data_IF_295268649827
#
_entry.id   IF_295268649827
#
_cell.length_a   1.000
_cell.length_b   1.000
_cell.length_c   1.000
_cell.angle_alpha   90.00
_cell.angle_beta   90.00
_cell.angle_gamma   90.00
#
_symmetry.space_group_name_H-M   'P 1'
#
loop_
_entity.id
_entity.type
_entity.pdbx_description
1 polymer ?
#
# COMPACT_ATOMS: atom_id res chain seq x y z
N UNK A 1 -41.72 3.81 61.77
CA UNK A 1 -40.44 3.52 61.22
C UNK A 1 -40.99 2.44 60.23
N UNK A 2 -41.32 2.56 59.23
CA UNK A 2 -41.60 1.61 58.47
C UNK A 2 -39.92 1.49 57.55
N UNK A 3 -39.55 0.05 58.46
CA UNK A 3 -38.34 -0.41 57.94
C UNK A 3 -38.42 -0.80 55.99
N UNK A 4 -38.00 -0.33 55.52
CA UNK A 4 -38.43 -1.25 54.29
C UNK A 4 -37.26 -2.60 54.11
N UNK A 5 -37.80 -3.25 53.75
CA UNK A 5 -36.86 -4.45 53.99
C UNK A 5 -35.55 -4.25 52.18
N UNK A 6 -34.77 -4.29 52.72
CA UNK A 6 -33.30 -4.29 52.38
C UNK A 6 -33.62 -5.62 50.92
N UNK A 7 -33.55 -4.65 49.76
CA UNK A 7 -33.89 -6.23 48.26
C UNK A 7 -32.25 -7.45 48.46
N UNK A 8 -33.09 -8.47 48.10
CA UNK A 8 -31.73 -9.50 48.51
C UNK A 8 -30.60 -9.45 47.23
N UNK A 9 -29.79 -9.67 47.62
CA UNK A 9 -28.47 -9.14 46.34
C UNK A 9 -28.76 -10.38 45.31
N UNK A 10 -28.30 -10.00 44.36
CA UNK A 10 -28.92 -10.56 43.35
C UNK A 10 -28.18 -12.14 43.18
N UNK A 11 -29.06 -13.21 42.42
CA UNK A 11 -28.55 -14.17 42.81
C UNK A 11 -27.26 -14.83 41.92
N UNK A 12 -26.56 -13.81 41.01
CA UNK A 12 -25.78 -14.17 39.86
C UNK A 12 -25.42 -12.80 39.51
N UNK A 13 -24.00 -12.60 39.50
CA UNK A 13 -23.22 -11.57 38.42
C UNK A 13 -24.04 -11.61 37.07
N UNK A 14 -24.41 -11.13 36.34
CA UNK A 14 -25.02 -11.21 35.02
C UNK A 14 -23.99 -11.24 34.17
N UNK A 15 -24.20 -12.63 33.24
CA UNK A 15 -23.37 -13.27 32.42
C UNK A 15 -22.78 -12.36 31.67
N UNK A 16 -21.47 -12.37 31.21
CA UNK A 16 -20.86 -10.94 30.99
C UNK A 16 -20.76 -11.03 29.36
N UNK A 17 -21.63 -9.51 29.26
CA UNK A 17 -21.88 -9.31 27.64
C UNK A 17 -20.68 -9.22 27.48
N UNK A 18 -20.55 -9.74 26.61
CA UNK A 18 -19.13 -9.86 25.40
C UNK A 18 -19.19 -8.22 24.67
N UNK A 19 -18.12 -7.49 25.39
CA UNK A 19 -17.66 -5.85 25.11
C UNK A 19 -17.37 -5.57 23.79
N UNK A 20 -17.69 -6.66 22.86
CA UNK A 20 -16.73 -6.94 21.48
C UNK A 20 -17.67 -6.92 20.37
N UNK A 21 -17.65 -6.44 19.50
CA UNK A 21 -18.82 -6.48 18.39
C UNK A 21 -18.16 -7.31 17.38
N UNK A 22 -18.12 -8.66 17.95
CA UNK A 22 -17.42 -9.84 17.35
C UNK A 22 -18.23 -10.16 15.96
N UNK A 23 -19.31 -10.05 15.40
CA UNK A 23 -20.19 -9.72 14.13
C UNK A 23 -19.16 -9.38 12.98
N UNK A 24 -19.00 -7.80 13.64
CA UNK A 24 -18.43 -6.96 12.82
C UNK A 24 -16.55 -7.34 12.67
N UNK A 25 -15.80 -7.68 13.92
CA UNK A 25 -14.61 -8.42 13.66
C UNK A 25 -14.39 -9.16 12.40
N UNK A 26 -15.18 -10.25 13.04
CA UNK A 26 -15.38 -11.81 12.15
C UNK A 26 -15.57 -11.42 11.01
N UNK A 27 -16.33 -10.68 10.59
CA UNK A 27 -16.44 -10.34 9.43
C UNK A 27 -15.13 -10.72 7.85
N UNK A 28 -15.05 -11.20 7.57
CA UNK A 28 -14.27 -12.27 6.54
C UNK A 28 -14.16 -10.94 4.86
N UNK A 29 -15.13 -10.16 4.96
CA UNK A 29 -15.53 -9.47 3.63
C UNK A 29 -14.68 -8.22 3.72
N UNK A 30 -15.11 -7.69 4.46
CA UNK A 30 -14.12 -6.11 5.09
C UNK A 30 -12.61 -6.35 4.85
N UNK A 31 -11.58 -7.09 4.96
CA UNK A 31 -10.00 -7.48 4.80
C UNK A 31 -10.19 -8.04 3.44
N UNK A 32 -11.01 -8.66 3.03
CA UNK A 32 -11.08 -9.23 1.68
C UNK A 32 -11.36 -7.64 0.18
N UNK A 33 -12.29 -6.75 0.65
CA UNK A 33 -12.46 -5.93 0.46
C UNK A 33 -11.34 -4.88 0.28
N UNK A 34 -10.44 -4.85 1.30
CA UNK A 34 -9.68 -3.69 1.17
C UNK A 34 -8.41 -4.23 0.67
N UNK A 35 -8.25 -6.19 0.26
CA UNK A 35 -6.97 -6.30 -0.48
C UNK A 35 -7.81 -6.02 -1.88
N UNK A 36 -8.53 -6.73 -1.89
CA UNK A 36 -9.35 -5.87 -3.48
C UNK A 36 -8.92 -4.79 -4.22
N UNK A 37 -9.22 -3.89 -3.02
CA UNK A 37 -9.57 -1.74 -3.29
C UNK A 37 -8.33 -1.64 -3.39
N UNK A 38 -7.15 -2.27 -2.75
CA UNK A 38 -5.32 -1.70 -2.51
C UNK A 38 -4.95 -2.53 -3.76
N UNK A 39 -5.22 -3.85 -4.25
CA UNK A 39 -4.61 -4.10 -5.38
C UNK A 39 -4.90 -3.57 -6.45
N UNK A 40 -6.39 -3.38 -6.78
CA UNK A 40 -7.05 -2.61 -7.69
C UNK A 40 -6.07 -1.30 -8.01
N UNK A 41 -5.76 -0.57 -7.11
CA UNK A 41 -5.01 0.79 -6.95
C UNK A 41 -3.76 0.43 -7.52
N UNK A 42 -3.46 -0.70 -7.11
CA UNK A 42 -1.78 -1.02 -7.60
C UNK A 42 -1.74 -1.24 -9.02
N UNK A 43 -2.41 -1.86 -9.47
CA UNK A 43 -2.51 -2.22 -11.37
C UNK A 43 -1.92 -1.65 -11.93
N UNK A 44 -2.61 0.27 -11.51
CA UNK A 44 -2.54 1.19 -12.34
C UNK A 44 -0.87 1.56 -12.34
N UNK A 45 -0.31 1.60 -11.68
CA UNK A 45 1.47 2.09 -11.66
C UNK A 45 2.02 0.69 -11.91
N UNK A 46 1.51 -0.33 -12.02
CA UNK A 46 2.19 -1.35 -12.11
C UNK A 46 2.04 -1.60 -14.29
N UNK A 47 1.04 -1.32 -14.97
CA UNK A 47 0.66 -1.17 -16.26
C UNK A 47 1.80 -0.47 -16.72
N UNK A 48 1.36 0.92 -16.15
CA UNK A 48 2.60 1.69 -16.69
C UNK A 48 4.02 1.75 -16.76
N UNK A 49 4.47 1.09 -15.67
CA UNK A 49 5.55 0.69 -15.89
C UNK A 49 5.97 -0.30 -16.99
N UNK A 50 4.95 -1.70 -16.56
CA UNK A 50 4.93 -2.89 -18.00
C UNK A 50 4.61 -2.06 -19.41
N UNK A 51 4.36 -0.91 -19.15
CA UNK A 51 3.84 -0.53 -20.43
C UNK A 51 5.08 0.53 -21.17
N UNK A 52 6.10 1.20 -19.81
CA UNK A 52 7.27 1.92 -20.57
C UNK A 52 8.47 1.31 -20.85
N UNK A 53 8.12 -0.09 -20.22
CA UNK A 53 9.56 -0.72 -20.19
C UNK A 53 9.52 -1.70 -21.24
N UNK A 54 8.15 -2.25 -21.77
CA UNK A 54 8.41 -3.30 -22.54
C UNK A 54 8.09 -4.61 -21.51
N UNK A 55 8.31 -4.65 -20.35
CA UNK A 55 8.70 -6.07 -20.53
C UNK A 55 7.75 -6.69 -19.28
N UNK A 56 7.50 -7.94 -19.33
CA UNK A 56 6.06 -8.60 -18.91
C UNK A 56 7.06 -8.96 -17.02
N UNK A 57 7.66 -8.94 -17.28
CA UNK A 57 8.27 -9.32 -15.20
C UNK A 57 8.10 -8.41 -13.99
N UNK A 58 7.63 -7.15 -14.14
CA UNK A 58 7.06 -6.52 -13.76
C UNK A 58 5.72 -6.95 -12.92
N UNK A 59 4.89 -8.02 -13.59
CA UNK A 59 4.08 -8.96 -13.29
C UNK A 59 4.15 -10.03 -11.81
N UNK A 60 5.75 -10.15 -11.70
CA UNK A 60 6.35 -10.75 -10.49
C UNK A 60 5.50 -9.61 -9.31
N UNK A 61 5.81 -8.45 -9.48
CA UNK A 61 5.51 -7.89 -8.01
C UNK A 61 4.03 -7.81 -7.53
N UNK A 62 3.62 -8.16 -8.42
CA UNK A 62 2.02 -8.41 -8.03
C UNK A 62 1.70 -9.73 -6.33
N UNK A 63 2.25 -10.38 -6.74
CA UNK A 63 2.12 -11.19 -5.45
C UNK A 63 3.52 -10.80 -4.23
N UNK A 64 4.04 -9.75 -4.55
CA UNK A 64 4.75 -9.47 -3.72
C UNK A 64 3.88 -8.50 -2.78
N UNK A 65 3.22 -7.38 -3.51
CA UNK A 65 2.14 -6.51 -3.24
C UNK A 65 1.08 -7.06 -2.15
N UNK A 66 0.02 -8.19 -3.11
CA UNK A 66 -0.97 -8.87 -2.54
C UNK A 66 0.22 -9.09 -0.90
N UNK A 67 1.31 -10.09 -0.45
CA UNK A 67 1.90 -10.31 0.46
C UNK A 67 1.84 -9.00 1.57
N UNK A 68 2.66 -7.79 1.05
CA UNK A 68 2.70 -6.56 1.56
C UNK A 68 1.02 -6.49 2.29
N UNK A 69 0.51 -6.29 1.22
CA UNK A 69 -0.95 -5.96 1.65
C UNK A 69 -1.83 -6.78 2.80
N UNK A 70 -1.38 -8.36 2.74
CA UNK A 70 -1.92 -9.19 3.51
C UNK A 70 -1.46 -9.27 5.05
N UNK A 71 0.13 -8.60 4.65
CA UNK A 71 0.63 -8.33 6.01
C UNK A 71 0.06 -7.11 6.98
N UNK A 72 -0.33 -6.12 6.02
CA UNK A 72 -0.72 -4.71 6.73
C UNK A 72 -2.18 -4.82 7.40
N UNK A 73 -2.95 -5.97 6.79
CA UNK A 73 -4.28 -6.15 7.04
C UNK A 73 -4.45 -6.78 7.99
N UNK A 74 -3.46 -8.07 8.01
CA UNK A 74 -3.28 -8.89 9.16
C UNK A 74 -2.47 -8.11 10.41
N UNK A 75 -1.32 -7.42 10.38
CA UNK A 75 -0.95 -6.61 11.49
C UNK A 75 -1.92 -5.59 12.06
N UNK A 76 -2.38 -4.67 11.38
CA UNK A 76 -3.64 -4.26 11.99
C UNK A 76 -4.53 -4.97 12.81
N UNK A 77 -5.18 -5.83 11.79
CA UNK A 77 -6.58 -6.60 13.39
C UNK A 77 -5.86 -7.75 13.92
N UNK A 78 -4.59 -7.94 14.18
CA UNK A 78 -3.95 -8.55 15.45
C UNK A 78 -3.47 -7.45 16.54
N UNK A 79 -3.33 -6.08 16.22
CA UNK A 79 -2.56 -4.86 17.43
C UNK A 79 -4.07 -4.15 17.82
N UNK A 80 -5.64 -4.61 16.82
CA UNK A 80 -6.58 -3.81 17.37
C UNK A 80 -7.37 -4.93 18.47
N UNK A 81 -6.69 -5.78 19.10
CA UNK A 81 -6.99 -7.20 19.84
C UNK A 81 -6.93 -5.99 21.64
N UNK A 82 -7.90 -6.02 22.01
CA UNK A 82 -7.32 -5.32 23.54
C UNK A 82 -6.63 -5.99 24.47
N UNK A 83 -6.10 -7.26 24.75
CA UNK A 83 -4.92 -7.28 24.76
C UNK A 83 -3.49 -7.40 24.41
N UNK A 84 -3.70 -6.42 22.89
CA UNK A 84 -2.38 -6.38 22.36
C UNK A 84 -2.17 -5.00 22.23
N UNK A 85 -2.89 -4.27 22.87
CA UNK A 85 -3.30 -2.15 22.57
C UNK A 85 -1.97 -1.83 22.87
N UNK A 86 -1.43 -2.24 24.26
CA UNK A 86 -0.08 -1.75 24.74
C UNK A 86 1.05 -1.37 23.22
N UNK A 87 0.81 -2.80 22.23
CA UNK A 87 2.39 -3.10 21.46
C UNK A 87 1.90 -1.54 20.11
N UNK A 88 1.47 -0.63 20.29
CA UNK A 88 1.17 0.20 19.25
C UNK A 88 2.88 0.92 18.82
N UNK A 89 3.42 0.80 19.52
CA UNK A 89 4.35 1.02 19.06
C UNK A 89 5.28 1.41 17.71
N UNK A 90 5.81 2.91 17.21
CA UNK A 90 6.19 3.31 16.21
C UNK A 90 7.27 2.29 15.73
N UNK A 91 8.18 1.74 16.79
CA UNK A 91 9.44 1.10 16.54
C UNK A 91 9.05 -0.35 15.65
N UNK A 92 8.18 -1.27 15.88
CA UNK A 92 7.36 -2.59 15.49
C UNK A 92 6.86 -1.91 14.08
N UNK A 93 6.28 -0.77 13.58
CA UNK A 93 6.22 -0.75 12.39
C UNK A 93 6.95 -0.63 11.70
N UNK A 94 8.20 0.38 11.64
CA UNK A 94 9.51 0.29 11.33
C UNK A 94 10.23 -1.00 11.29
N UNK A 95 10.45 -1.57 11.21
CA UNK A 95 10.57 -3.50 11.84
C UNK A 95 9.68 -3.77 10.73
N UNK A 96 8.53 -3.52 10.08
CA UNK A 96 7.56 -3.93 9.50
C UNK A 96 8.01 -3.87 7.90
N UNK A 97 8.34 -2.08 8.01
CA UNK A 97 8.50 -1.64 7.14
C UNK A 97 10.22 -2.14 6.38
N UNK A 98 11.08 -2.02 7.28
CA UNK A 98 12.38 -2.45 6.74
C UNK A 98 12.51 -3.89 6.34
N UNK A 99 11.39 -5.11 6.89
CA UNK A 99 11.14 -6.32 6.42
C UNK A 99 10.49 -6.35 5.20
N UNK A 100 9.78 -5.37 4.56
CA UNK A 100 8.89 -5.57 3.15
C UNK A 100 9.94 -4.80 2.42
N UNK A 101 10.74 -3.57 2.61
CA UNK A 101 11.87 -3.42 1.87
C UNK A 101 13.17 -3.86 1.14
N UNK A 102 13.54 -4.75 2.49
CA UNK A 102 14.43 -5.95 2.25
C UNK A 102 14.20 -7.29 1.32
N UNK A 103 12.78 -7.64 1.94
CA UNK A 103 12.00 -8.57 0.50
C UNK A 103 11.82 -7.99 -0.74
N UNK A 104 11.71 -6.83 -1.03
CA UNK A 104 11.49 -5.63 -2.31
C UNK A 104 12.74 -6.19 -2.92
N UNK A 105 13.85 -6.02 -1.89
CA UNK A 105 14.90 -5.63 -2.83
C UNK A 105 15.07 -7.03 -3.67
N UNK A 106 15.07 -8.87 -3.06
CA UNK A 106 15.24 -9.89 -3.60
C UNK A 106 14.23 -10.09 -4.64
N UNK A 107 12.85 -9.13 -4.57
CA UNK A 107 12.10 -9.19 -6.12
C UNK A 107 13.04 -8.42 -7.19
N UNK A 108 12.96 -7.22 -6.78
CA UNK A 108 13.86 -6.37 -7.48
C UNK A 108 14.64 -7.44 -8.69
N UNK A 109 15.54 -7.90 -7.60
CA UNK A 109 17.14 -9.13 -8.56
C UNK A 109 16.16 -10.02 -9.22
N UNK A 110 15.30 -10.61 -8.56
CA UNK A 110 14.52 -11.35 -9.52
C UNK A 110 14.25 -10.56 -10.93
N UNK A 111 13.95 -9.57 -10.63
CA UNK A 111 13.13 -9.19 -11.86
C UNK A 111 14.21 -8.72 -12.79
N UNK A 112 15.45 -7.89 -12.38
CA UNK A 112 16.99 -7.60 -13.24
C UNK A 112 17.79 -8.70 -13.27
N UNK A 113 17.02 -10.14 -12.79
CA UNK A 113 18.47 -11.09 -13.26
C UNK A 113 19.79 -10.86 -13.14
N UNK A 114 20.17 -9.75 -12.07
CA UNK A 114 21.75 -9.67 -11.53
C UNK A 114 21.99 -10.96 -10.80
N UNK A 115 22.94 -11.71 -11.09
CA UNK A 115 23.28 -12.49 -9.93
C UNK A 115 23.93 -11.79 -8.91
N UNK A 116 24.02 -12.59 -7.76
CA UNK A 116 24.76 -11.54 -6.59
C UNK A 116 26.37 -12.19 -6.60
N UNK A 117 27.20 -11.43 -7.41
CA UNK A 117 28.27 -11.24 -7.43
C UNK A 117 29.06 -10.65 -6.85
N UNK A 118 30.54 -11.29 -5.91
CA UNK A 118 31.67 -10.24 -5.17
C UNK A 118 31.54 -8.75 -5.74
N UNK A 119 31.49 -8.70 -7.16
CA UNK A 119 31.82 -7.29 -8.19
C UNK A 119 30.92 -6.42 -7.49
N UNK A 120 29.18 -6.80 -7.76
CA UNK A 120 28.03 -6.28 -7.15
C UNK A 120 28.15 -6.06 -6.00
N UNK A 121 28.74 -6.70 -5.21
CA UNK A 121 28.59 -6.13 -3.69
C UNK A 121 29.93 -5.10 -2.88
N UNK A 122 31.29 -5.39 -4.08
CA UNK A 122 31.75 -4.47 -3.79
C UNK A 122 31.80 -2.97 -3.82
N UNK A 123 30.70 -3.08 -5.37
CA UNK A 123 30.26 -2.07 -5.67
C UNK A 123 29.20 -1.34 -4.64
N UNK A 124 28.62 -1.97 -3.57
CA UNK A 124 27.71 -1.41 -2.43
C UNK A 124 28.47 -1.05 -1.57
N UNK A 125 29.63 -1.82 -1.72
CA UNK A 125 30.88 -0.97 -0.47
C UNK A 125 31.57 0.42 -0.42
N UNK A 126 31.64 0.47 -2.29
CA UNK A 126 32.19 1.59 -2.52
C UNK A 126 31.45 2.26 -2.52
N UNK A 127 30.28 2.31 -3.16
CA UNK A 127 29.59 3.22 -3.19
C UNK A 127 28.13 2.66 -2.58
N UNK A 128 27.80 3.16 -1.35
CA UNK A 128 26.40 2.39 -1.04
C UNK A 128 25.02 2.73 -1.73
N UNK A 129 25.35 4.06 -2.33
CA UNK A 129 23.72 4.73 -3.02
C UNK A 129 23.78 3.73 -4.59
N UNK A 130 24.17 3.13 -4.72
CA UNK A 130 24.34 2.25 -5.63
C UNK A 130 23.28 0.83 -5.60
N UNK A 131 23.60 0.73 -4.08
CA UNK A 131 21.64 -0.40 -3.81
C UNK A 131 20.30 0.20 -3.92
N UNK A 132 20.34 1.70 -4.07
CA UNK A 132 19.18 2.14 -3.99
C UNK A 132 18.77 2.68 -5.76
N UNK A 133 19.10 1.83 -6.45
CA UNK A 133 18.66 1.69 -7.95
C UNK A 133 17.24 2.86 -8.30
N UNK A 134 16.66 2.68 -9.28
CA UNK A 134 16.03 4.16 -9.45
C UNK A 134 14.48 2.86 -9.45
N UNK A 135 14.96 1.63 -10.27
CA UNK A 135 13.62 0.89 -10.09
C UNK A 135 13.50 0.35 -8.50
N UNK A 136 14.33 0.14 -7.72
CA UNK A 136 14.25 -0.74 -6.17
C UNK A 136 13.28 1.02 -5.41
N UNK A 137 14.02 1.89 -6.05
CA UNK A 137 13.19 3.06 -5.21
C UNK A 137 11.59 3.35 -5.20
N UNK A 138 11.51 3.15 -6.68
CA UNK A 138 9.95 3.62 -7.59
C UNK A 138 9.16 2.89 -6.44
N UNK A 139 9.61 1.12 -6.92
CA UNK A 139 8.47 0.11 -6.25
C UNK A 139 8.93 0.20 -4.49
N UNK A 140 9.76 0.69 -4.02
CA UNK A 140 10.04 0.80 -2.74
C UNK A 140 8.69 1.89 -2.29
N UNK A 141 8.80 2.97 -2.91
CA UNK A 141 7.77 4.46 -2.26
C UNK A 141 5.97 3.20 -2.73
N UNK A 142 5.98 2.59 -4.08
CA UNK A 142 4.46 1.95 -4.10
C UNK A 142 4.30 0.86 -3.18
N UNK A 143 5.15 0.19 -2.48
CA UNK A 143 5.26 -1.03 -1.71
C UNK A 143 4.51 0.43 0.13
N UNK A 144 5.26 1.20 0.34
CA UNK A 144 4.66 1.94 1.37
C UNK A 144 3.33 2.38 0.84
N UNK A 145 3.19 3.23 -0.29
CA UNK A 145 1.74 3.57 -0.44
C UNK A 145 0.85 2.58 -0.05
N UNK A 146 1.17 1.58 -1.36
CA UNK A 146 0.09 -0.01 -0.70
C UNK A 146 0.16 -0.05 0.92
N UNK A 147 1.18 -0.61 1.71
CA UNK A 147 1.12 -1.04 2.35
C UNK A 147 0.33 -0.02 3.60
N UNK A 148 0.52 1.52 3.39
CA UNK A 148 -0.10 2.36 4.57
C UNK A 148 -1.46 2.39 4.39
N UNK A 149 -1.61 3.07 2.64
CA UNK A 149 -2.81 2.69 2.25
C UNK A 149 -4.07 1.45 2.89
N UNK A 150 -3.22 0.52 3.04
CA UNK A 150 -4.04 -0.74 3.42
C UNK A 150 -4.53 -0.89 4.95
N UNK A 151 -3.10 -0.27 5.81
CA UNK A 151 -3.46 -0.68 7.08
C UNK A 151 -4.02 0.66 7.37
N UNK A 152 -4.13 1.96 6.59
CA UNK A 152 -4.93 2.98 7.25
C UNK A 152 -6.03 2.65 7.23
N UNK A 153 -6.66 2.31 5.98
CA UNK A 153 -8.18 1.22 5.61
C UNK A 153 -8.35 0.27 6.60
N UNK A 154 -7.29 -0.32 6.78
CA UNK A 154 -7.69 -1.40 8.09
C UNK A 154 -8.32 -0.67 9.38
N UNK A 155 -7.36 0.06 9.63
CA UNK A 155 -7.92 0.97 11.45
C UNK A 155 -8.85 1.57 10.97
N UNK A 156 -8.87 2.35 10.09
CA UNK A 156 -10.40 3.19 10.10
C UNK A 156 -12.02 2.42 10.28
N UNK A 157 -12.06 1.01 9.24
CA UNK A 157 -12.42 0.38 9.57
C UNK A 157 -12.79 -0.62 10.90
N UNK A 158 -11.54 -0.69 11.28
CA UNK A 158 -11.91 -1.37 12.67
C UNK A 158 -12.20 -0.25 13.55
N UNK A 159 -11.83 0.82 13.72
CA UNK A 159 -12.64 1.73 14.25
C UNK A 159 -13.70 2.47 14.33
N UNK A 160 -14.37 2.00 13.21
CA UNK A 160 -15.41 2.34 12.87
C UNK A 160 -16.58 1.15 13.48
N UNK A 161 -15.72 0.37 13.90
CA UNK A 161 -16.71 -0.53 14.84
C UNK A 161 -17.44 -0.26 16.22
N UNK A 162 -18.56 -0.81 16.43
CA UNK A 162 -19.16 -0.62 17.97
C UNK A 162 -18.42 -0.58 19.25
N UNK A 163 -18.34 0.88 20.30
CA UNK A 163 -16.52 0.23 21.21
C UNK A 163 -17.30 -0.80 22.35
N UNK A 164 -16.68 -0.81 22.77
CA UNK A 164 -16.68 -2.04 23.89
C UNK A 164 -17.86 -1.55 25.13
N UNK A 165 -17.63 0.01 25.22
CA UNK A 165 -18.49 0.48 25.93
C UNK A 165 -19.99 0.98 25.64
N UNK A 166 -19.89 0.99 24.31
CA UNK A 166 -21.03 1.28 23.55
C UNK A 166 -22.30 -0.01 23.36
N UNK A 167 -21.20 -0.84 23.35
CA UNK A 167 -22.44 -1.99 23.52
C UNK A 167 -23.03 -2.36 25.15
N UNK A 168 -22.65 -1.88 25.72
CA UNK A 168 -23.96 -2.00 27.19
C UNK A 168 -24.92 -1.61 26.99
N UNK A 169 -26.03 -2.24 27.57
CA UNK A 169 -27.62 -1.22 27.14
C UNK A 169 -27.55 -0.38 27.94
N UNK A 170 -28.65 0.60 27.63
CA UNK A 170 -29.01 1.65 27.77
C UNK A 170 -29.97 1.44 29.53
N UNK A 171 -30.32 0.55 29.52
CA UNK A 171 -31.04 0.21 31.34
C UNK A 171 -29.79 0.75 31.92
N UNK A 172 -28.77 -0.62 31.75
CA UNK A 172 -27.81 -0.90 32.72
C UNK A 172 -27.11 0.76 32.83
N UNK A 173 -26.20 2.14 31.84
CA UNK A 173 -25.50 2.83 32.06
C UNK A 173 -26.16 3.72 33.30
N UNK A 174 -27.94 3.70 33.60
CA UNK A 174 -27.98 4.51 34.42
C UNK A 174 -27.98 4.19 35.74
N UNK A 175 -27.57 2.99 36.02
CA UNK A 175 -27.59 2.44 37.59
C UNK A 175 -26.26 2.63 38.60
N UNK A 176 -25.08 2.37 37.90
CA UNK A 176 -23.72 2.49 38.57
C UNK A 176 -22.55 2.16 37.67
N UNK A 177 -22.38 2.90 36.54
CA UNK A 177 -21.16 2.91 35.71
C UNK A 177 -21.20 4.18 34.64
N UNK A 178 -21.64 5.09 35.11
CA UNK A 178 -21.93 6.45 34.55
C UNK A 178 -20.66 6.94 34.31
N UNK A 179 -19.28 6.69 34.93
CA UNK A 179 -18.13 7.06 35.04
C UNK A 179 -17.14 6.93 34.30
N UNK A 180 -17.44 5.67 33.17
CA UNK A 180 -16.73 5.08 32.44
C UNK A 180 -17.11 5.27 30.54
N UNK A 181 -17.78 6.76 30.77
CA UNK A 181 -18.32 7.52 29.38
C UNK A 181 -17.08 7.44 28.19
N UNK A 182 -16.37 6.39 27.27
CA UNK A 182 -15.59 7.05 26.32
C UNK A 182 -16.21 7.96 25.87
N UNK A 183 -15.33 9.27 25.22
CA UNK A 183 -16.11 10.37 24.55
C UNK A 183 -16.48 9.17 22.91
N UNK A 184 -17.43 9.94 22.48
CA UNK A 184 -18.26 9.14 21.57
C UNK A 184 -17.34 9.19 20.28
N UNK A 185 -16.93 8.15 19.52
CA UNK A 185 -16.11 8.67 18.34
C UNK A 185 -16.59 9.17 16.93
N UNK A 186 -15.98 10.19 16.83
CA UNK A 186 -16.78 10.81 15.53
C UNK A 186 -16.40 9.63 14.26
N UNK A 187 -17.64 9.15 14.32
CA UNK A 187 -17.53 8.02 13.02
C UNK A 187 -17.88 8.65 11.43
N UNK A 188 -18.67 9.81 11.52
CA UNK A 188 -18.59 10.61 10.10
C UNK A 188 -17.67 11.17 9.92
N UNK A 189 -16.68 11.46 10.59
CA UNK A 189 -14.95 12.04 10.11
C UNK A 189 -14.40 10.98 9.85
N UNK A 190 -14.70 9.74 10.50
CA UNK A 190 -13.57 8.51 9.69
C UNK A 190 -14.44 8.55 8.62
N UNK A 191 -15.51 8.47 8.08
CA UNK A 191 -15.72 8.12 6.65
C UNK A 191 -15.63 9.35 5.69
N UNK A 192 -15.66 10.40 6.00
CA UNK A 192 -14.92 11.51 5.38
C UNK A 192 -13.51 10.95 5.36
N UNK A 193 -12.76 11.06 6.23
CA UNK A 193 -10.98 10.55 5.59
C UNK A 193 -10.92 9.14 4.79
N UNK A 194 -12.34 8.35 5.12
CA UNK A 194 -11.94 7.27 4.18
C UNK A 194 -12.36 7.63 2.82
N UNK A 195 -13.43 8.10 2.51
CA UNK A 195 -13.98 8.88 1.11
C UNK A 195 -12.90 9.79 0.98
N UNK A 196 -11.75 10.78 1.28
CA UNK A 196 -10.92 11.24 0.85
C UNK A 196 -10.03 10.16 0.65
N UNK A 197 -9.46 10.17 1.07
CA UNK A 197 -8.32 8.92 1.11
C UNK A 197 -8.47 7.84 -0.45
N UNK A 198 -9.80 6.84 -0.26
CA UNK A 198 -10.80 7.00 -1.35
C UNK A 198 -9.96 7.45 -3.22
N UNK A 199 -11.11 8.49 -2.54
CA UNK A 199 -10.60 9.66 -3.52
C UNK A 199 -9.47 10.05 -4.33
N UNK A 200 -8.81 10.08 -3.49
CA UNK A 200 -7.31 10.53 -3.87
C UNK A 200 -6.78 8.98 -4.56
N UNK A 201 -6.69 8.14 -3.67
CA UNK A 201 -6.69 6.16 -4.67
C UNK A 201 -7.28 6.46 -6.09
N UNK A 202 -8.79 6.97 -6.25
CA UNK A 202 -9.30 6.98 -7.72
C UNK A 202 -8.15 8.25 -8.23
N UNK A 203 -7.99 9.08 -8.26
CA UNK A 203 -6.81 9.93 -9.07
C UNK A 203 -5.59 9.17 -9.14
N UNK A 204 -5.18 8.94 -8.57
CA UNK A 204 -3.53 7.72 -8.98
C UNK A 204 -4.25 6.82 -9.48
N UNK A 205 -5.18 6.09 -10.09
CA UNK A 205 -5.54 5.45 -10.76
C UNK A 205 -5.91 5.78 -12.01
N UNK A 206 -6.63 6.93 -11.96
CA UNK A 206 -7.19 7.62 -13.29
C UNK A 206 -6.14 7.73 -14.32
N UNK A 207 -5.02 8.57 -13.06
CA UNK A 207 -4.35 9.20 -13.50
C UNK A 207 -2.87 8.15 -14.12
N UNK A 208 -2.75 7.28 -13.86
CA UNK A 208 -2.15 5.68 -14.47
C UNK A 208 -2.94 5.61 -15.67
N UNK A 209 -4.04 5.09 -15.59
CA UNK A 209 -4.68 5.03 -16.64
C UNK A 209 -4.48 5.86 -17.80
N UNK A 210 -4.42 6.96 -17.80
CA UNK A 210 -4.53 8.24 -18.78
C UNK A 210 -3.30 7.79 -19.03
N UNK A 211 -1.94 8.01 -18.37
CA UNK A 211 -0.57 7.87 -18.93
C UNK A 211 -0.03 6.43 -19.28
N UNK A 212 -0.69 5.29 -19.51
CA UNK A 212 -1.14 3.96 -20.02
C UNK A 212 -1.16 4.15 -21.27
N UNK A 213 -2.04 5.07 -21.77
CA UNK A 213 -2.69 5.42 -23.01
C UNK A 213 -1.83 5.69 -23.66
N UNK A 214 -0.87 4.70 -24.49
CA UNK A 214 0.37 5.24 -25.23
C UNK A 214 -0.01 5.20 -26.69
N UNK A 215 -1.60 4.94 -27.59
CA UNK A 215 -1.86 5.28 -28.81
C UNK A 215 -3.46 5.54 -28.59
N UNK A 216 -3.47 7.00 -28.74
CA UNK A 216 -4.89 7.79 -28.94
C UNK A 216 -5.18 7.25 -30.36
N UNK A 217 -5.18 6.75 -30.80
CA UNK A 217 -5.40 5.74 -32.19
C UNK A 217 -7.26 5.09 -31.73
N UNK A 218 -8.09 5.13 -31.73
CA UNK A 218 -9.44 4.90 -31.64
C UNK A 218 -9.43 3.30 -32.63
N UNK A 219 -9.32 2.51 -31.68
CA UNK A 219 -9.36 1.08 -31.97
C UNK A 219 -10.65 0.91 -33.26
N UNK A 220 -10.78 0.95 -34.45
CA UNK A 220 -11.70 0.85 -35.51
C UNK A 220 -12.59 -0.20 -34.88
N UNK A 221 -13.89 -0.16 -34.83
CA UNK A 221 -15.06 -0.66 -34.50
C UNK A 221 -15.61 -0.95 -32.94
N UNK A 222 -15.03 -0.43 -32.04
CA UNK A 222 -15.09 -0.56 -30.51
C UNK A 222 -16.05 1.29 -29.95
N UNK A 223 -17.20 1.43 -30.74
CA UNK A 223 -17.89 2.78 -30.24
C UNK A 223 -18.22 3.08 -29.06
N UNK A 224 -18.27 1.71 -28.06
CA UNK A 224 -19.40 1.75 -26.85
C UNK A 224 -18.05 1.22 -25.89
N UNK A 225 -18.23 1.76 -24.23
CA UNK A 225 -17.68 1.25 -22.87
C UNK A 225 -16.14 1.72 -23.06
N UNK A 226 -16.10 1.30 -21.77
CA UNK A 226 -14.66 1.67 -20.91
C UNK A 226 -13.54 0.79 -22.11
N UNK A 227 -13.75 0.34 -23.12
CA UNK A 227 -12.62 -0.83 -23.61
C UNK A 227 -12.82 0.41 -25.12
N UNK A 228 -13.17 1.30 -25.33
CA UNK A 228 -12.97 1.95 -26.27
C UNK A 228 -12.17 3.40 -26.02
N UNK A 229 -11.16 3.13 -24.54
CA UNK A 229 -10.23 4.27 -24.10
C UNK A 229 -8.76 3.36 -24.53
N UNK A 230 -9.08 2.41 -25.54
CA UNK A 230 -7.55 1.84 -25.45
C UNK A 230 -6.54 1.26 -24.35
N UNK A 231 -7.50 1.21 -23.84
CA UNK A 231 -6.64 1.03 -22.30
C UNK A 231 -6.50 -1.07 -21.92
N UNK A 232 -5.77 -1.65 -21.72
CA UNK A 232 -5.44 -2.71 -21.43
C UNK A 232 -6.96 -3.37 -20.45
N UNK A 233 -7.31 -4.76 -20.90
CA UNK A 233 -8.22 -5.40 -20.23
C UNK A 233 -8.16 -5.20 -18.32
N UNK A 234 -6.58 -5.49 -18.43
CA UNK A 234 -6.46 -5.68 -16.73
C UNK A 234 -7.04 -4.12 -15.78
N UNK A 235 -6.49 -3.21 -16.70
CA UNK A 235 -6.42 -1.70 -16.14
C UNK A 235 -8.17 -1.22 -16.28
N UNK A 236 -8.64 -1.34 -17.01
CA UNK A 236 -10.04 -1.42 -17.11
C UNK A 236 -10.90 -2.03 -15.88
N UNK A 237 -10.65 -3.51 -16.25
CA UNK A 237 -10.91 -4.36 -14.76
C UNK A 237 -10.56 -3.90 -13.21
N UNK A 238 -9.46 -3.32 -13.41
CA UNK A 238 -8.69 -3.02 -11.93
C UNK A 238 -9.30 -1.31 -11.74
N UNK A 239 -9.48 -0.40 -12.66
CA UNK A 239 -10.18 0.79 -12.18
C UNK A 239 -11.61 0.07 -12.41
N UNK A 240 -12.46 -0.66 -13.01
CA UNK A 240 -14.13 -1.12 -12.45
C UNK A 240 -14.12 -1.34 -11.29
N UNK A 241 -13.36 -2.79 -10.49
CA UNK A 241 -12.94 -3.06 -9.15
C UNK A 241 -12.61 -1.66 -8.44
N UNK A 242 -12.14 -0.89 -8.09
CA UNK A 242 -11.78 0.44 -7.51
C UNK A 242 -12.96 1.02 -7.14
N UNK A 243 -13.37 1.68 -7.93
CA UNK A 243 -14.25 2.42 -7.45
C UNK A 243 -15.59 1.29 -7.30
N UNK A 244 -16.32 0.11 -7.77
CA UNK A 244 -17.05 -0.40 -7.37
C UNK A 244 -17.05 -0.81 -5.53
N UNK A 245 -15.70 -1.51 -5.47
CA UNK A 245 -15.10 -1.94 -4.27
C UNK A 245 -15.39 -0.57 -3.26
N UNK A 246 -14.71 0.56 -3.52
CA UNK A 246 -14.74 1.54 -2.97
C UNK A 246 -15.83 2.57 -2.33
N UNK A 247 -17.12 2.25 -3.24
CA UNK A 247 -18.30 2.84 -3.25
C UNK A 247 -18.84 1.88 -2.04
N UNK A 248 -18.76 0.29 -2.42
CA UNK A 248 -19.05 -0.71 -1.26
C UNK A 248 -19.09 -0.55 0.07
N UNK A 249 -17.41 -0.19 0.09
CA UNK A 249 -17.04 -0.09 1.84
C UNK A 249 -17.28 0.92 2.02
N UNK A 250 -17.82 2.39 1.45
CA UNK A 250 -18.27 3.59 1.64
C UNK A 250 -19.66 3.13 2.16
N UNK A 251 -20.57 2.48 1.27
CA UNK A 251 -21.88 2.23 1.55
C UNK A 251 -21.86 1.52 3.09
N UNK A 252 -20.78 0.47 3.51
CA UNK A 252 -20.82 -0.38 4.83
C UNK A 252 -20.05 0.59 6.26
N UNK A 253 -19.33 1.91 5.65
CA UNK A 253 -18.89 2.26 6.68
C UNK A 253 -20.62 3.27 6.95
N UNK A 254 -21.53 3.67 5.97
CA UNK A 254 -22.72 4.69 6.45
C UNK A 254 -23.07 3.74 7.11
N UNK A 255 -23.61 2.40 6.42
CA UNK A 255 -24.02 1.32 7.67
C UNK A 255 -23.56 1.26 9.32
N UNK A 256 -22.53 1.54 9.43
CA UNK A 256 -21.96 1.07 11.02
C UNK A 256 -22.35 2.53 11.45
N UNK A 257 -21.89 4.01 10.92
CA UNK A 257 -22.73 5.51 11.37
C UNK A 257 -24.01 5.33 11.69
N UNK A 258 -25.23 4.82 11.23
CA UNK A 258 -26.35 4.54 11.06
C UNK A 258 -26.27 3.50 12.46
N UNK A 259 -26.08 2.40 12.65
CA UNK A 259 -26.04 1.50 13.66
C UNK A 259 -25.34 2.07 15.13
N UNK A 260 -24.56 2.72 14.96
CA UNK A 260 -24.01 2.98 16.15
C UNK A 260 -25.22 4.10 16.56
N UNK A 261 -26.00 5.19 15.53
CA UNK A 261 -27.24 6.11 16.14
C UNK A 261 -28.42 4.97 16.64
N UNK A 262 -28.88 4.37 15.93
CA UNK A 262 -29.95 4.11 16.30
C UNK A 262 -29.73 2.48 18.11
N UNK A 263 -28.44 2.28 18.11
CA UNK A 263 -27.74 1.60 19.06
C UNK A 263 -28.02 2.50 20.20
N UNK A 264 -27.81 3.74 20.44
CA UNK A 264 -27.95 5.14 21.21
C UNK A 264 -29.34 5.72 20.67
N UNK A 265 -30.40 5.46 20.37
CA UNK A 265 -31.46 6.28 20.45
C UNK A 265 -32.96 4.79 20.75
N UNK A 266 -32.02 3.37 20.95
CA UNK A 266 -32.63 2.06 21.24
C UNK A 266 -33.92 2.02 20.53
N UNK A 267 -33.48 1.93 19.14
CA UNK A 267 -34.26 1.40 17.73
C UNK A 267 -34.32 0.51 17.95
N UNK A 268 -35.98 -0.36 17.46
CA UNK A 268 -36.53 -2.04 17.51
C UNK A 268 -35.86 -2.00 16.02
N UNK A 269 -35.73 -3.51 16.03
CA UNK A 269 -35.23 -3.96 14.25
C UNK A 269 -34.15 -3.65 13.68
N UNK A 270 -33.26 -3.36 14.38
CA UNK A 270 -31.87 -3.41 13.71
C UNK A 270 -31.70 -4.10 12.72
N UNK A 271 -31.76 -5.62 13.54
CA UNK A 271 -30.88 -6.73 12.38
C UNK A 271 -31.80 -7.15 11.31
N UNK A 272 -32.96 -7.01 11.35
CA UNK A 272 -33.43 -6.96 9.73
C UNK A 272 -32.95 -5.79 8.35
N UNK A 273 -32.81 -4.45 9.10
CA UNK A 273 -32.09 -3.79 8.06
C UNK A 273 -31.01 -3.88 8.29
N UNK A 274 -29.96 -4.12 8.72
CA UNK A 274 -28.69 -4.50 8.62
C UNK A 274 -28.10 -5.74 7.98
N UNK A 275 -28.93 -6.52 7.65
CA UNK A 275 -28.77 -8.13 7.00
C UNK A 275 -29.50 -7.63 5.11
N UNK A 276 -30.40 -6.73 5.43
CA UNK A 276 -30.69 -6.17 4.09
C UNK A 276 -29.91 -5.28 3.15
N UNK A 277 -29.30 -4.33 4.19
CA UNK A 277 -28.71 -3.58 3.44
C UNK A 277 -27.33 -3.60 2.55
N UNK A 278 -26.47 -4.86 3.02
CA UNK A 278 -25.81 -4.98 1.88
C UNK A 278 -25.97 -5.55 0.56
N UNK A 279 -27.58 -6.27 0.67
CA UNK A 279 -27.36 -6.74 -0.77
C UNK A 279 -28.16 -5.75 -1.32
N UNK A 280 -29.07 -4.85 -0.80
CA UNK A 280 -29.78 -3.41 -1.57
C UNK A 280 -28.68 -2.39 -1.78
N UNK A 281 -27.43 -2.20 -1.08
CA UNK A 281 -26.04 -1.55 -1.46
C UNK A 281 -25.56 -1.95 -2.72
N UNK A 282 -25.07 -3.42 -2.97
CA UNK A 282 -24.70 -4.39 -4.03
C UNK A 282 -25.60 -4.15 -5.08
N UNK A 283 -26.89 -4.35 -5.17
CA UNK A 283 -27.76 -4.18 -6.30
C UNK A 283 -27.67 -2.59 -7.19
N UNK A 284 -28.07 -1.58 -6.03
CA UNK A 284 -27.76 -0.48 -6.11
C UNK A 284 -26.61 0.09 -7.24
N UNK A 285 -25.09 -0.22 -6.50
CA UNK A 285 -24.15 -0.42 -7.14
C UNK A 285 -24.14 -0.77 -8.29
N UNK A 286 -23.81 -1.69 -8.34
CA UNK A 286 -24.08 -2.67 -9.74
C UNK A 286 -24.77 -2.18 -10.85
N UNK A 287 -26.11 -1.84 -10.28
CA UNK A 287 -26.87 -1.30 -11.21
C UNK A 287 -26.95 0.01 -11.83
N UNK A 288 -25.91 1.03 -10.96
CA UNK A 288 -25.12 2.08 -11.52
C UNK A 288 -23.92 2.11 -12.34
N UNK A 289 -23.20 1.04 -12.19
CA UNK A 289 -22.07 0.46 -12.76
C UNK A 289 -22.47 0.03 -14.01
N UNK A 290 -23.43 -0.49 -14.15
CA UNK A 290 -24.15 -1.15 -15.68
C UNK A 290 -24.27 -0.29 -15.96
N UNK A 291 -25.59 0.88 -16.19
CA UNK A 291 -25.92 2.61 -16.45
C UNK A 291 -24.78 2.97 -16.70
N UNK A 292 -23.82 2.91 -16.34
CA UNK A 292 -22.54 4.32 -16.44
C UNK A 292 -21.68 3.48 -17.90
N UNK A 293 -21.88 1.84 -17.68
CA UNK A 293 -20.56 1.24 -18.69
C UNK A 293 -21.88 1.73 -19.90
N UNK A 294 -22.86 1.59 -20.13
CA UNK A 294 -23.60 2.22 -21.27
C UNK A 294 -23.23 3.75 -22.16
N UNK A 295 -22.56 4.19 -20.77
CA UNK A 295 -23.06 5.82 -21.60
C UNK A 295 -21.70 5.69 -22.78
N UNK A 296 -21.89 6.40 -23.72
CA UNK A 296 -20.97 6.67 -24.85
C UNK A 296 -20.31 7.84 -24.61
N UNK A 297 -18.89 7.07 -23.89
CA UNK A 297 -17.60 7.98 -23.89
C UNK A 297 -16.65 8.40 -25.07
N UNK A 298 -17.42 8.11 -26.09
CA UNK A 298 -17.08 7.95 -27.27
C UNK A 298 -16.79 9.66 -27.88
N UNK A 299 -16.97 10.60 -27.08
CA UNK A 299 -16.91 12.23 -27.91
C UNK A 299 -16.35 12.97 -26.55
N UNK A 300 -15.61 12.60 -25.61
CA UNK A 300 -14.98 13.10 -24.90
C UNK A 300 -13.91 13.91 -25.45
N UNK A 301 -13.24 13.77 -26.57
CA UNK A 301 -11.24 14.16 -27.41
C UNK A 301 -11.38 15.16 -26.46
N UNK A 302 -12.34 16.35 -26.86
CA UNK A 302 -11.60 17.66 -26.14
C UNK A 302 -11.09 17.55 -24.68
N UNK A 303 -12.06 16.85 -23.71
CA UNK A 303 -11.51 16.77 -22.75
C UNK A 303 -10.39 16.16 -22.19
N UNK A 304 -9.99 14.77 -23.31
CA UNK A 304 -8.50 14.24 -22.99
C UNK A 304 -7.53 14.98 -23.90
N UNK A 305 -7.71 15.79 -24.39
CA UNK A 305 -6.66 16.65 -25.07
C UNK A 305 -6.55 17.93 -23.91
N UNK A 306 -7.30 18.30 -23.66
CA UNK A 306 -6.93 19.31 -22.18
C UNK A 306 -5.89 18.49 -20.97
N UNK A 307 -6.78 17.40 -20.75
CA UNK A 307 -6.24 16.56 -19.63
C UNK A 307 -4.75 15.83 -19.93
N UNK A 308 -4.54 15.48 -21.03
CA UNK A 308 -3.41 15.28 -21.45
C UNK A 308 -2.34 16.30 -21.80
N UNK A 309 -2.88 17.96 -21.64
CA UNK A 309 -1.91 18.89 -21.88
C UNK A 309 -1.73 18.97 -20.69
N UNK A 310 -2.41 19.23 -19.54
CA UNK A 310 -2.18 19.34 -18.06
C UNK A 310 -1.29 18.17 -17.66
N UNK A 311 -1.34 17.28 -17.84
CA UNK A 311 0.11 15.93 -17.83
C UNK A 311 0.92 15.96 -18.18
N UNK A 312 1.24 16.53 -19.65
CA UNK A 312 2.35 16.79 -19.94
C UNK A 312 3.03 18.12 -19.43
N UNK A 313 2.60 19.26 -19.16
CA UNK A 313 2.67 20.56 -18.61
C UNK A 313 2.86 19.99 -16.58
N UNK A 314 2.18 18.99 -16.56
CA UNK A 314 3.24 18.43 -14.76
C UNK A 314 4.13 17.96 -14.83
N UNK A 315 4.11 17.02 -15.98
CA UNK A 315 5.86 16.16 -16.36
C UNK A 315 6.57 16.95 -16.37
N UNK A 316 6.29 17.79 -17.64
CA UNK A 316 7.25 18.95 -17.72
C UNK A 316 7.84 19.85 -16.23
N UNK A 317 6.66 20.19 -15.64
CA UNK A 317 6.95 20.80 -13.98
C UNK A 317 7.82 20.06 -13.50
N UNK A 318 7.42 18.58 -13.02
CA UNK A 318 8.13 17.71 -12.27
C UNK A 318 9.71 17.29 -12.89
N UNK A 319 9.75 17.25 -14.02
CA UNK A 319 11.25 17.09 -14.56
C UNK A 319 12.20 18.19 -14.60
N UNK A 320 11.26 19.56 -14.64
CA UNK A 320 12.13 21.03 -14.48
C UNK A 320 12.78 20.90 -12.72
N UNK A 321 11.62 20.72 -12.16
CA UNK A 321 12.11 21.02 -10.68
C UNK A 321 13.11 19.67 -10.32
N UNK A 322 12.77 18.59 -10.93
CA UNK A 322 13.88 17.93 -10.66
C UNK A 322 15.20 17.54 -11.03
N UNK A 323 15.19 18.21 -12.42
CA UNK A 323 16.51 18.97 -13.10
C UNK A 323 17.21 20.26 -12.23
N UNK A 324 16.22 20.81 -11.72
CA UNK A 324 16.62 22.15 -10.55
C UNK A 324 17.39 21.44 -9.24
N UNK A 325 16.83 20.58 -8.71
CA UNK A 325 17.75 19.97 -7.57
C UNK A 325 18.41 19.44 -8.27
N UNK A 326 18.99 18.43 -9.21
CA UNK A 326 20.19 18.07 -9.22
C UNK A 326 21.63 18.98 -10.11
N UNK A 327 20.54 20.19 -10.70
CA UNK A 327 21.79 20.84 -10.76
C UNK A 327 22.12 21.62 -9.88
N UNK A 328 21.26 21.68 -8.78
CA UNK A 328 21.75 22.03 -7.52
C UNK A 328 22.96 21.58 -6.48
N UNK A 329 22.34 19.97 -6.65
CA UNK A 329 23.23 19.30 -5.97
C UNK A 329 24.63 19.20 -7.41
N UNK A 330 24.93 19.29 -8.07
CA UNK A 330 25.66 18.78 -9.21
C UNK A 330 26.90 20.55 -9.00
N UNK A 331 26.41 21.77 -8.88
CA UNK A 331 26.86 23.03 -8.47
C UNK A 331 27.44 22.70 -7.04
N UNK A 332 26.63 22.26 -5.55
CA UNK A 332 27.20 22.28 -4.65
C UNK A 332 27.98 21.13 -4.62
N UNK A 333 28.45 19.81 -5.36
CA UNK A 333 29.50 19.00 -4.89
C UNK A 333 30.89 19.34 -6.02
N UNK A 334 30.35 20.45 -6.83
CA UNK A 334 31.16 20.90 -7.26
C UNK A 334 32.13 22.40 -6.32
N UNK A 335 31.51 22.67 -5.64
CA UNK A 335 31.87 23.37 -4.36
C UNK A 335 33.10 22.46 -3.59
N UNK A 336 33.08 21.24 -3.35
CA UNK A 336 33.17 20.18 -2.51
C UNK A 336 34.68 19.59 -3.54
N UNK A 337 34.98 19.85 -4.58
CA UNK A 337 36.01 18.70 -5.36
C UNK A 337 35.62 17.98 -6.00
N UNK A 338 34.20 17.37 -5.78
CA UNK A 338 33.69 16.36 -5.92
C UNK A 338 33.63 15.74 -7.92
N UNK A 339 34.59 15.46 -7.90
CA UNK A 339 34.59 15.65 -9.88
C UNK A 339 34.26 14.02 -10.41
N UNK A 340 32.80 14.54 -10.53
CA UNK A 340 31.99 13.10 -11.54
C UNK A 340 32.81 13.29 -12.18
N UNK A 341 33.71 11.50 -12.41
CA UNK A 341 34.46 10.95 -13.49
C UNK A 341 33.63 11.25 -14.86
N UNK A 342 33.69 12.19 -15.67
CA UNK A 342 32.99 12.04 -17.01
C UNK A 342 33.34 10.54 -18.09
N UNK A 343 32.10 10.10 -18.92
CA UNK A 343 32.95 9.04 -19.93
C UNK A 343 34.70 9.80 -20.24
N UNK A 344 35.19 8.63 -21.14
CA UNK A 344 36.62 8.97 -21.46
C UNK A 344 35.97 9.97 -22.68
N UNK A 345 36.15 10.71 -23.26
CA UNK A 345 35.83 11.37 -24.60
C UNK A 345 37.44 10.89 -25.21
N UNK A 346 36.97 10.38 -26.19
CA UNK A 346 38.40 9.56 -26.49
C UNK A 346 39.16 11.35 -26.80
N UNK A 347 40.66 10.80 -27.05
CA UNK A 347 41.62 12.09 -26.84
C UNK A 347 41.69 13.08 -28.57
N UNK A 348 41.71 13.80 -28.22
CA UNK A 348 41.76 14.90 -29.44
C UNK A 348 43.66 14.86 -29.83
N UNK A 349 43.54 14.80 -31.24
CA UNK A 349 45.42 14.77 -31.22
C UNK A 349 45.99 16.05 -30.53
N UNK A 350 46.82 15.86 -29.76
CA UNK A 350 47.59 16.84 -28.86
C UNK A 350 48.38 17.92 -29.99
N UNK A 351 48.08 19.44 -29.32
CA UNK A 351 49.28 20.72 -29.45
C UNK A 351 50.00 20.50 -28.64
N UNK A 352 51.67 20.09 -28.84
CA UNK A 352 52.88 20.37 -27.76
C UNK A 352 52.74 21.69 -26.82
N UNK A 353 52.07 21.55 -25.76
CA UNK A 353 51.95 22.93 -24.49
C UNK A 353 52.97 22.58 -23.99
N UNK A 354 53.83 23.57 -23.42
CA UNK A 354 54.90 23.77 -22.65
C UNK A 354 54.77 23.13 -21.40
N UNK A 355 55.54 22.43 -20.56
CA UNK A 355 55.55 21.71 -19.00
C UNK A 355 54.87 22.77 -18.32
N UNK A 356 53.47 22.67 -18.14
CA UNK A 356 53.15 23.34 -16.67
C UNK A 356 54.07 22.19 -15.38
N UNK A 357 54.12 23.02 -14.51
CA UNK A 357 54.88 22.41 -13.03
C UNK A 357 54.35 21.22 -12.69
N UNK A 358 54.61 20.26 -12.17
CA UNK A 358 54.09 18.97 -12.02
C UNK A 358 53.02 18.79 -10.48
N UNK A 359 51.65 18.59 -11.02
CA UNK A 359 50.59 19.05 -9.68
C UNK A 359 51.23 18.13 -8.75
N UNK A 360 50.55 18.60 -7.47
CA UNK A 360 51.01 17.65 -6.10
C UNK A 360 50.92 16.38 -6.54
N UNK A 361 51.53 15.54 -5.70
CA UNK A 361 51.10 14.11 -5.86
C UNK A 361 49.52 14.22 -4.97
N UNK A 362 48.99 13.09 -5.83
CA UNK A 362 47.40 13.00 -5.29
C UNK A 362 47.41 12.81 -3.31
N UNK A 363 46.83 13.45 -2.78
CA UNK A 363 47.07 12.97 -1.38
C UNK A 363 46.63 11.83 -1.27
N UNK A 364 47.73 11.00 -1.20
CA UNK A 364 46.23 9.23 -1.02
C UNK A 364 45.06 9.47 0.02
N UNK A 365 44.15 9.45 -0.16
CA UNK A 365 42.75 9.35 1.15
C UNK A 365 43.76 9.00 2.47
N UNK A 366 43.39 9.52 3.15
CA UNK A 366 43.78 8.88 4.69
C UNK A 366 43.20 7.74 5.35
N UNK A 367 41.69 7.27 4.54
CA UNK A 367 40.82 6.77 4.66
C UNK A 367 40.79 4.99 3.71
N UNK A 368 40.95 4.12 4.08
CA UNK A 368 40.98 2.82 2.46
C UNK A 368 39.18 3.52 2.03
N UNK A 369 39.26 3.51 0.67
CA UNK A 369 38.24 3.51 0.05
C UNK A 369 36.89 2.89 0.04
N UNK A 370 37.13 1.58 1.24
CA UNK A 370 35.82 0.83 1.22
C UNK A 370 35.07 1.46 3.13
N UNK A 371 36.03 1.94 3.63
CA UNK A 371 35.52 2.21 4.89
C UNK A 371 34.26 3.07 5.42
N UNK A 372 33.83 4.05 4.39
CA UNK A 372 32.83 5.20 4.50
C UNK A 372 31.11 4.09 4.11
N UNK A 373 31.79 3.32 3.32
CA UNK A 373 30.55 2.47 2.85
C UNK A 373 29.98 1.12 3.76
N UNK A 374 31.62 0.91 4.89
CA UNK A 374 31.51 -0.34 5.74
C UNK A 374 30.74 0.45 6.64
N UNK A 375 30.98 1.32 7.09
CA UNK A 375 30.36 1.94 8.22
C UNK A 375 29.20 1.70 7.64
N UNK A 376 28.47 2.54 6.89
CA UNK A 376 27.14 2.94 6.25
C UNK A 376 26.42 1.71 6.74
N UNK A 377 26.91 0.66 5.94
CA UNK A 377 26.63 -0.49 6.09
C UNK A 377 26.32 -1.41 7.51
N UNK A 378 27.65 -1.43 7.99
CA UNK A 378 26.95 -1.57 9.64
C UNK A 378 26.31 -1.08 10.38
N UNK A 379 26.23 0.78 10.52
CA UNK A 379 25.09 1.42 11.04
C UNK A 379 23.54 0.84 10.70
N UNK A 380 23.51 0.49 8.98
CA UNK A 380 22.37 0.13 8.64
C UNK A 380 21.80 -1.34 9.06
N UNK A 381 22.71 -1.93 8.78
CA UNK A 381 22.60 -3.25 9.30
C UNK A 381 22.18 -3.83 10.82
N UNK A 382 23.08 -3.00 11.82
CA UNK A 382 22.64 -2.84 13.51
C UNK A 382 20.94 -2.06 13.41
N UNK A 383 20.85 -1.29 13.04
CA UNK A 383 19.46 -0.29 12.72
C UNK A 383 18.44 -1.23 12.40
N UNK A 384 18.91 -2.67 11.26
CA UNK A 384 17.62 -3.17 10.15
C UNK A 384 17.40 -4.65 11.83
N UNK A 385 18.93 -5.28 12.11
CA UNK A 385 18.88 -6.29 13.06
C UNK A 385 17.96 -5.87 14.64
N UNK A 386 18.31 -4.68 14.79
CA UNK A 386 17.04 -3.59 16.10
C UNK A 386 15.85 -3.79 15.81
N UNK A 387 15.46 -3.48 14.61
CA UNK A 387 14.21 -3.18 14.28
C UNK A 387 13.75 -4.62 13.91
N UNK A 388 13.99 -5.44 13.26
CA UNK A 388 13.57 -6.82 13.49
C UNK A 388 14.00 -7.51 14.74
N UNK A 389 14.99 -7.81 15.13
CA UNK A 389 14.51 -8.06 16.72
C UNK A 389 13.50 -7.49 17.66
N UNK A 390 12.98 -6.34 17.59
CA UNK A 390 11.41 -6.09 18.18
C UNK A 390 10.60 -6.38 17.50
N UNK A 391 10.24 -6.12 16.10
CA UNK A 391 9.59 -7.04 15.48
C UNK A 391 8.91 -8.34 15.63
N UNK A 392 10.13 -9.32 15.69
CA UNK A 392 10.06 -10.68 15.87
C UNK A 392 9.68 -10.90 17.52
N UNK A 393 10.33 -10.39 18.53
CA UNK A 393 10.43 -10.30 20.49
C UNK A 393 8.32 -9.53 20.38
N UNK A 394 8.14 -9.11 19.84
CA UNK A 394 6.44 -8.26 20.12
C UNK A 394 5.99 -9.65 19.35
N UNK A 395 6.30 -10.42 18.05
CA UNK A 395 5.18 -11.15 17.33
C UNK A 395 5.42 -12.94 18.87
N UNK A 396 6.29 -12.78 19.35
CA UNK A 396 6.80 -13.75 19.52
C UNK A 396 6.38 -14.49 21.24
N UNK A 397 5.71 -13.44 21.74
CA UNK A 397 4.89 -13.50 22.81
C UNK A 397 3.35 -14.10 22.78
N UNK A 398 3.25 -13.94 21.35
CA UNK A 398 1.53 -14.23 20.95
C UNK A 398 0.92 -15.47 20.32
N UNK A 399 2.07 -16.76 20.73
CA UNK A 399 1.47 -18.17 20.10
C UNK A 399 2.16 -18.85 19.24
N UNK A 400 3.07 -20.09 19.44
CA UNK A 400 3.67 -20.72 18.32
C UNK A 400 2.57 -21.63 17.26
N UNK A 401 1.60 -21.94 17.34
CA UNK A 401 1.07 -22.94 16.24
C UNK A 401 0.84 -21.91 15.24
N UNK A 402 0.40 -20.98 15.39
CA UNK A 402 0.07 -20.47 13.70
C UNK A 402 0.35 -19.89 13.19
N UNK A 403 1.67 -19.35 13.22
CA UNK A 403 2.67 -19.16 12.46
C UNK A 403 3.53 -20.28 11.81
N UNK A 404 3.11 -21.39 12.39
CA UNK A 404 3.99 -22.80 10.70
C UNK A 404 2.96 -22.56 10.06
N UNK A 405 1.30 -23.29 10.68
CA UNK A 405 0.65 -23.00 9.55
C UNK A 405 0.29 -22.11 8.64
N UNK A 406 0.32 -20.76 8.79
CA UNK A 406 0.26 -19.67 7.90
C UNK A 406 1.50 -19.48 7.01
N UNK A 407 2.63 -20.01 7.22
CA UNK A 407 4.14 -19.56 6.48
C UNK A 407 4.14 -20.89 5.59
N UNK A 408 3.62 -21.96 6.35
CA UNK A 408 3.47 -23.24 5.07
C UNK A 408 2.57 -23.16 3.94
N UNK A 409 1.47 -22.55 4.17
CA UNK A 409 0.58 -21.58 3.13
C UNK A 409 0.53 -20.79 2.73
N UNK A 410 1.34 -20.27 3.14
CA UNK A 410 2.04 -18.82 2.13
C UNK A 410 2.69 -19.17 1.15
N UNK A 411 3.96 -20.07 1.82
CA UNK A 411 5.22 -20.86 1.12
C UNK A 411 4.39 -21.57 -0.20
N UNK A 412 3.81 -22.51 0.11
CA UNK A 412 2.66 -23.58 -0.71
C UNK A 412 2.24 -22.69 -1.93
N UNK A 413 1.17 -21.78 -1.14
CA UNK A 413 0.55 -21.13 -2.56
C UNK A 413 1.74 -20.50 -3.52
N UNK A 414 2.56 -19.64 -2.68
CA UNK A 414 3.66 -18.96 -3.73
C UNK A 414 4.36 -19.61 -4.47
N UNK A 415 4.72 -20.76 -4.16
CA UNK A 415 5.01 -21.80 -5.34
C UNK A 415 4.26 -22.08 -6.50
N UNK A 416 2.83 -22.51 -5.85
CA UNK A 416 1.68 -23.20 -6.72
C UNK A 416 1.85 -21.72 -7.63
N UNK A 417 2.21 -20.68 -7.51
CA UNK A 417 2.01 -19.02 -8.42
C UNK A 417 2.69 -19.05 -9.45
N UNK A 418 3.63 -19.52 -8.81
CA UNK A 418 5.53 -19.88 -9.61
C UNK A 418 4.95 -21.09 -10.45
N UNK A 419 4.92 -22.08 -10.32
CA UNK A 419 4.69 -22.91 -11.21
C UNK A 419 3.75 -22.72 -11.91
N UNK A 420 2.43 -21.92 -11.85
CA UNK A 420 1.96 -21.63 -12.44
C UNK A 420 2.03 -20.45 -13.75
N UNK A 421 2.71 -19.41 -13.18
CA UNK A 421 3.41 -18.76 -14.00
C UNK A 421 4.16 -18.97 -15.14
N UNK A 422 5.44 -20.17 -14.78
CA UNK A 422 6.44 -20.68 -15.48
C UNK A 422 5.88 -21.45 -16.81
N UNK A 423 4.22 -22.56 -16.19
CA UNK A 423 3.71 -22.60 -17.15
C UNK A 423 3.03 -21.90 -18.05
N UNK A 424 2.72 -20.99 -17.70
CA UNK A 424 1.94 -19.90 -18.92
C UNK A 424 3.29 -19.38 -19.38
N UNK A 425 4.55 -19.37 -19.49
CA UNK A 425 5.41 -18.34 -19.98
C UNK A 425 5.67 -19.76 -21.25
N UNK A 426 5.78 -20.94 -20.80
CA UNK A 426 6.18 -22.04 -21.74
C UNK A 426 5.22 -22.34 -22.40
N UNK A 427 3.99 -21.80 -22.54
CA UNK A 427 2.85 -22.18 -23.18
C UNK A 427 2.64 -20.83 -24.20
N UNK A 428 3.11 -19.70 -23.80
CA UNK A 428 3.77 -18.51 -24.76
C UNK A 428 4.62 -18.71 -25.74
N UNK A 429 6.00 -19.18 -25.30
CA UNK A 429 6.84 -19.65 -26.06
C UNK A 429 6.19 -20.58 -27.04
N UNK A 430 5.71 -21.64 -26.68
CA UNK A 430 5.24 -22.54 -27.49
C UNK A 430 4.82 -22.42 -28.77
N UNK A 431 3.44 -21.29 -28.52
CA UNK A 431 2.54 -20.65 -29.57
C UNK A 431 3.54 -19.76 -30.40
N UNK A 432 4.88 -19.22 -29.95
CA UNK A 432 5.97 -18.31 -31.20
C UNK A 432 6.86 -19.21 -31.82
N UNK A 433 6.92 -20.30 -30.97
CA UNK A 433 7.82 -21.16 -32.17
C UNK A 433 6.69 -22.09 -33.22
#
# INVERSE_FOLDING_TARGET
MHTDPTPPPPESPPPAIPLFDGGWQRAVAQPALILLLTLSLLMGPIALMRQISGEQRFLILLPFFLFVILQAIYTRRWLARPEHRWFGDPRARLGEIALVLLLLRLVVWAIQRQPLTLEVARGWLLDPLTFFDPLYVLNAGLALIAWGFAASLTTLFLDLGLAPDELIPWEDRLGTRAWVQAQPKNRQEMLERYAEQWMWGGVLLTLSAALARVQFRPAPGRLFGLSALGLGPELVLALVFYFLIGLFLLSYGQLAVLRSRWQREGTPGIGQVTGRWQRRALITILGVGVLASLLPLGSSFGLALILNAVIQALLLAVSLLVGLVAALVMWLSGLFGVEMTAPPEPPPPLPQIDLLPPAPPPTEPVLPPWAPGGLFWLLLSLLLLYLLYHFLTQQEMGRAPLRRGWFTRLRAWWRLLWARAGAAAERARARLA
#
